data_IF_540025453347
#
_entry.id   IF_540025453347
#
_cell.length_a   1.000
_cell.length_b   1.000
_cell.length_c   1.000
_cell.angle_alpha   90.00
_cell.angle_beta   90.00
_cell.angle_gamma   90.00
#
_symmetry.space_group_name_H-M   'P 1'
#
loop_
_entity.id
_entity.type
_entity.pdbx_description
1 polymer ?
#
# COMPACT_ATOMS: atom_id res chain seq x y z
N UNK A 1 -50.14 -5.18 21.49
CA UNK A 1 -48.71 -5.50 22.54
C UNK A 1 -48.74 -6.64 21.81
N UNK A 2 -47.37 -7.17 20.87
CA UNK A 2 -47.25 -7.87 19.83
C UNK A 2 -46.27 -8.78 20.42
N UNK A 3 -46.98 -10.45 20.31
CA UNK A 3 -46.13 -11.47 20.71
C UNK A 3 -44.51 -11.53 20.25
N UNK A 4 -44.45 -10.62 19.06
CA UNK A 4 -42.53 -9.98 19.17
C UNK A 4 -42.10 -9.48 20.02
N UNK A 5 -42.51 -8.31 20.37
CA UNK A 5 -42.32 -7.72 21.60
C UNK A 5 -41.69 -8.46 22.90
N UNK A 6 -42.61 -9.11 22.97
CA UNK A 6 -42.55 -9.98 24.24
C UNK A 6 -40.98 -10.98 24.63
N UNK A 7 -41.22 -11.66 23.30
CA UNK A 7 -39.68 -12.85 22.76
C UNK A 7 -38.48 -11.67 22.58
N UNK A 8 -38.45 -10.41 22.13
CA UNK A 8 -37.45 -9.86 21.96
C UNK A 8 -36.96 -9.05 23.15
N UNK A 9 -38.01 -8.75 24.17
CA UNK A 9 -37.85 -8.48 25.97
C UNK A 9 -36.91 -9.21 26.82
N UNK A 10 -37.61 -10.53 26.23
CA UNK A 10 -37.02 -11.88 26.94
C UNK A 10 -35.40 -12.09 26.95
N UNK A 11 -35.55 -12.22 25.46
CA UNK A 11 -34.23 -12.54 24.81
C UNK A 11 -33.16 -11.30 25.11
N UNK A 12 -33.24 -10.03 24.96
CA UNK A 12 -32.71 -8.90 25.60
C UNK A 12 -32.58 -9.02 27.32
N UNK A 13 -33.28 -9.64 27.96
CA UNK A 13 -32.94 -10.09 29.60
C UNK A 13 -31.77 -11.12 29.79
N UNK A 14 -32.51 -11.48 29.15
CA UNK A 14 -31.75 -12.92 28.95
C UNK A 14 -29.77 -11.92 28.70
N UNK A 15 -29.74 -11.82 27.40
CA UNK A 15 -28.31 -11.10 27.09
C UNK A 15 -28.09 -10.36 28.04
N UNK A 16 -28.35 -8.66 29.05
CA UNK A 16 -27.80 -8.57 29.94
C UNK A 16 -27.23 -9.33 31.46
N UNK A 17 -28.26 -10.35 31.35
CA UNK A 17 -28.10 -11.28 32.68
C UNK A 17 -26.76 -12.24 32.37
N UNK A 18 -26.68 -12.27 31.33
CA UNK A 18 -25.42 -12.86 30.82
C UNK A 18 -24.09 -12.52 30.69
N UNK A 19 -24.27 -11.94 30.05
CA UNK A 19 -23.48 -10.53 29.65
C UNK A 19 -22.71 -9.55 30.87
N UNK A 20 -23.49 -9.59 31.80
CA UNK A 20 -23.14 -8.93 33.09
C UNK A 20 -22.40 -10.05 34.04
N UNK A 21 -23.01 -11.09 34.11
CA UNK A 21 -22.22 -12.22 34.77
C UNK A 21 -20.57 -12.36 34.26
N UNK A 22 -20.68 -12.72 32.98
CA UNK A 22 -19.37 -13.52 32.30
C UNK A 22 -18.69 -12.19 31.32
N UNK A 23 -18.88 -11.10 31.33
CA UNK A 23 -18.56 -10.36 30.29
C UNK A 23 -17.24 -9.65 30.43
N UNK A 24 -17.41 -8.98 31.75
CA UNK A 24 -15.83 -8.70 32.61
C UNK A 24 -15.03 -9.42 33.16
N UNK A 25 -15.34 -10.83 33.15
CA UNK A 25 -14.36 -11.97 33.95
C UNK A 25 -12.90 -11.87 32.86
N UNK A 26 -12.18 -11.59 33.83
CA UNK A 26 -10.30 -11.74 33.15
C UNK A 26 -10.51 -12.95 31.72
N UNK A 27 -10.04 -12.86 31.11
CA UNK A 27 -9.32 -13.67 30.16
C UNK A 27 -8.55 -14.83 30.97
N UNK A 28 -7.64 -14.47 31.57
CA UNK A 28 -6.93 -15.11 32.46
C UNK A 28 -7.83 -16.09 33.72
N UNK A 29 -8.32 -15.96 33.91
CA UNK A 29 -9.14 -16.59 34.75
C UNK A 29 -10.30 -17.13 34.47
N UNK A 30 -10.47 -18.04 34.03
CA UNK A 30 -11.00 -18.72 33.73
C UNK A 30 -12.74 -18.40 32.78
N UNK A 31 -12.41 -16.79 32.67
CA UNK A 31 -13.39 -15.98 31.74
C UNK A 31 -13.93 -16.92 30.52
N UNK A 32 -12.86 -16.95 29.70
CA UNK A 32 -13.22 -17.80 28.74
C UNK A 32 -14.07 -18.92 28.56
N UNK A 33 -13.90 -19.69 29.66
CA UNK A 33 -14.67 -20.93 29.46
C UNK A 33 -15.76 -20.20 30.06
N UNK A 34 -16.02 -19.86 30.53
CA UNK A 34 -17.69 -19.25 31.15
C UNK A 34 -18.50 -18.67 30.16
N UNK A 35 -17.37 -17.96 29.38
CA UNK A 35 -18.25 -17.19 27.95
C UNK A 35 -18.25 -18.37 26.66
N UNK A 36 -17.60 -19.32 26.52
CA UNK A 36 -17.41 -20.30 25.64
C UNK A 36 -18.57 -20.99 26.24
N UNK A 37 -19.28 -20.98 27.32
CA UNK A 37 -20.57 -22.09 27.57
C UNK A 37 -21.67 -21.38 27.71
N UNK A 38 -21.25 -20.13 28.40
CA UNK A 38 -23.42 -19.22 28.19
C UNK A 38 -22.85 -18.40 27.45
N UNK A 39 -21.98 -18.02 26.30
CA UNK A 39 -22.70 -17.24 25.38
C UNK A 39 -23.45 -17.95 24.05
N UNK A 40 -23.49 -19.50 23.80
CA UNK A 40 -24.62 -19.80 22.75
C UNK A 40 -25.90 -19.55 22.81
N UNK A 41 -26.13 -19.07 24.51
CA UNK A 41 -27.12 -19.01 25.00
C UNK A 41 -27.89 -17.86 24.34
N UNK A 42 -27.21 -16.81 23.88
CA UNK A 42 -27.52 -15.60 23.75
C UNK A 42 -27.42 -15.13 22.03
N UNK A 43 -26.13 -15.73 21.83
CA UNK A 43 -26.16 -15.11 20.10
C UNK A 43 -27.42 -16.31 19.24
N UNK A 44 -27.58 -15.29 17.94
CA UNK A 44 -28.23 -16.33 16.71
C UNK A 44 -27.52 -17.61 16.46
N UNK A 45 -26.08 -17.22 16.09
CA UNK A 45 -25.03 -18.76 15.78
C UNK A 45 -24.04 -18.46 16.72
N UNK A 46 -23.33 -19.25 17.20
CA UNK A 46 -21.68 -19.00 17.48
C UNK A 46 -21.37 -20.24 17.25
N UNK A 47 -20.03 -19.89 16.67
CA UNK A 47 -19.33 -21.59 15.95
C UNK A 47 -18.65 -21.63 16.81
N UNK A 48 -17.71 -23.30 16.60
CA UNK A 48 -16.71 -24.17 17.56
C UNK A 48 -15.61 -22.99 17.69
N UNK A 49 -14.76 -23.38 18.83
CA UNK A 49 -13.07 -22.53 19.59
C UNK A 49 -13.37 -21.15 18.85
N UNK A 50 -14.45 -20.07 19.42
CA UNK A 50 -14.20 -19.07 19.38
C UNK A 50 -13.82 -18.53 20.34
N UNK A 51 -12.99 -17.70 20.57
CA UNK A 51 -12.44 -16.87 21.75
C UNK A 51 -12.88 -15.30 21.30
N UNK A 52 -12.96 -15.08 22.90
CA UNK A 52 -13.72 -13.53 23.81
C UNK A 52 -13.19 -13.24 24.58
N UNK A 53 -11.92 -12.25 24.42
CA UNK A 53 -11.59 -11.75 25.51
C UNK A 53 -12.94 -10.37 26.13
N UNK A 54 -12.31 -10.38 27.65
CA UNK A 54 -12.88 -9.56 28.44
C UNK A 54 -13.04 -8.18 28.12
N UNK A 55 -14.10 -7.39 28.24
CA UNK A 55 -14.61 -6.30 27.86
C UNK A 55 -14.91 -6.36 26.24
N UNK A 56 -15.28 -7.51 26.17
CA UNK A 56 -16.03 -7.52 24.60
C UNK A 56 -17.48 -7.08 24.86
N UNK A 57 -18.12 -5.82 24.02
CA UNK A 57 -19.92 -5.89 24.62
C UNK A 57 -20.28 -6.25 23.21
N UNK A 58 -21.06 -7.13 23.57
CA UNK A 58 -22.28 -7.71 22.45
C UNK A 58 -23.86 -6.60 22.96
N UNK A 59 -24.74 -6.41 21.98
CA UNK A 59 -26.02 -5.80 22.02
C UNK A 59 -27.37 -5.63 20.95
N UNK A 60 -27.82 -6.96 21.45
CA UNK A 60 -28.70 -7.76 20.21
C UNK A 60 -28.14 -8.89 19.85
N UNK A 61 -26.98 -9.71 20.34
CA UNK A 61 -26.40 -10.71 20.40
C UNK A 61 -27.78 -11.78 19.38
N UNK A 62 -28.77 -11.86 19.92
CA UNK A 62 -30.04 -12.75 18.99
C UNK A 62 -29.87 -12.24 17.84
N UNK A 63 -29.28 -11.02 17.07
CA UNK A 63 -29.22 -11.13 15.65
C UNK A 63 -28.05 -11.34 14.66
N UNK A 64 -26.65 -11.94 15.82
CA UNK A 64 -25.09 -12.14 15.43
C UNK A 64 -25.09 -13.41 15.53
N UNK A 65 -24.32 -13.85 14.55
CA UNK A 65 -23.68 -15.44 13.54
C UNK A 65 -22.54 -14.94 13.85
N UNK A 66 -21.67 -15.79 14.54
CA UNK A 66 -20.21 -15.59 14.46
C UNK A 66 -19.48 -17.08 13.95
N UNK A 67 -19.01 -17.57 13.00
CA UNK A 67 -18.30 -18.85 13.06
C UNK A 67 -17.20 -19.30 13.52
N UNK A 68 -16.69 -20.37 13.04
CA UNK A 68 -15.45 -20.88 13.81
C UNK A 68 -14.32 -20.58 14.15
N UNK A 69 -13.46 -20.30 15.37
CA UNK A 69 -12.37 -20.30 15.17
C UNK A 69 -12.23 -18.82 15.31
N UNK A 70 -13.14 -17.70 15.19
CA UNK A 70 -13.19 -15.97 15.47
C UNK A 70 -12.31 -16.03 16.70
N UNK A 71 -11.57 -15.30 16.39
CA UNK A 71 -11.01 -14.21 17.38
C UNK A 71 -11.52 -12.61 17.70
N UNK A 72 -11.93 -12.38 18.88
CA UNK A 72 -12.74 -10.70 19.41
C UNK A 72 -11.66 -10.41 20.47
N UNK A 73 -10.64 -9.45 20.22
CA UNK A 73 -10.44 -8.62 21.36
C UNK A 73 -10.46 -8.04 22.15
N UNK A 74 -10.24 -7.48 23.18
CA UNK A 74 -10.22 -6.91 24.22
C UNK A 74 -11.31 -5.84 23.77
N UNK A 75 -12.58 -5.48 24.47
CA UNK A 75 -13.33 -4.09 23.83
C UNK A 75 -13.77 -3.87 22.79
N UNK A 76 -13.75 -4.99 21.89
CA UNK A 76 -14.57 -5.12 20.59
C UNK A 76 -16.08 -5.13 20.99
N UNK A 77 -17.33 -3.98 20.51
CA UNK A 77 -18.19 -3.56 20.34
C UNK A 77 -18.88 -4.11 19.17
N UNK A 78 -20.10 -4.97 19.50
CA UNK A 78 -21.27 -5.50 18.25
C UNK A 78 -22.55 -5.15 18.31
N UNK A 79 -22.93 -4.26 18.28
CA UNK A 79 -24.20 -3.83 18.39
C UNK A 79 -25.26 -4.07 17.04
N UNK A 80 -26.51 -5.33 17.05
CA UNK A 80 -27.08 -5.59 16.09
C UNK A 80 -28.33 -5.20 16.59
N UNK A 81 -28.60 -4.22 17.36
CA UNK A 81 -29.94 -4.47 18.37
C UNK A 81 -31.28 -4.36 17.76
N UNK A 82 -31.03 -3.40 16.35
CA UNK A 82 -31.61 -3.10 15.99
C UNK A 82 -32.90 -3.59 15.06
N UNK A 83 -34.16 -3.17 14.92
CA UNK A 83 -35.19 -4.62 14.10
C UNK A 83 -34.70 -4.25 12.78
N UNK A 84 -34.30 -5.70 11.87
CA UNK A 84 -34.10 -6.70 10.48
C UNK A 84 -32.35 -5.91 10.44
N UNK A 85 -31.98 -5.78 11.73
CA UNK A 85 -30.54 -6.34 11.67
C UNK A 85 -30.09 -7.67 11.86
N UNK A 86 -28.83 -8.03 10.95
CA UNK A 86 -28.15 -9.31 10.48
C UNK A 86 -27.02 -8.68 10.73
N UNK A 87 -25.98 -9.10 11.91
CA UNK A 87 -24.26 -9.76 11.50
C UNK A 87 -24.06 -10.47 11.16
N UNK A 88 -22.81 -10.92 10.99
CA UNK A 88 -22.58 -12.12 10.05
C UNK A 88 -20.93 -11.86 10.36
N UNK A 89 -20.48 -13.04 11.00
CA UNK A 89 -18.85 -12.71 10.81
C UNK A 89 -18.14 -14.20 10.58
N UNK A 90 -17.63 -14.38 9.47
CA UNK A 90 -17.49 -15.84 8.82
C UNK A 90 -16.02 -16.50 9.97
N UNK A 91 -15.78 -17.41 9.10
CA UNK A 91 -14.48 -18.13 10.10
C UNK A 91 -13.66 -18.13 9.62
N UNK A 92 -12.54 -18.47 11.01
CA UNK A 92 -11.03 -17.63 11.12
C UNK A 92 -10.79 -15.97 11.37
N UNK A 93 -11.71 -15.42 11.36
CA UNK A 93 -11.99 -13.95 11.35
C UNK A 93 -11.15 -13.50 13.01
N UNK A 94 -10.21 -12.24 12.68
CA UNK A 94 -9.80 -11.83 13.81
C UNK A 94 -10.37 -10.37 13.49
N UNK A 95 -10.84 -10.00 14.94
CA UNK A 95 -11.56 -8.55 15.45
C UNK A 95 -10.10 -7.83 16.49
N UNK A 96 -9.43 -7.03 16.07
CA UNK A 96 -8.74 -6.63 17.56
C UNK A 96 -9.37 -5.63 18.18
N UNK A 97 -8.76 -5.14 19.37
CA UNK A 97 -9.14 -4.18 20.17
C UNK A 97 -9.54 -2.76 19.92
N UNK A 98 -10.95 -2.71 20.35
CA UNK A 98 -11.72 -1.44 20.52
C UNK A 98 -12.06 -1.59 18.79
N UNK A 99 -12.56 -2.37 18.17
CA UNK A 99 -13.28 -2.22 16.85
C UNK A 99 -14.65 -2.01 16.93
N UNK A 100 -15.79 -1.11 16.72
CA UNK A 100 -16.73 -0.98 16.92
C UNK A 100 -17.73 -1.58 15.63
N UNK A 101 -18.41 -2.50 15.87
CA UNK A 101 -19.83 -2.65 14.26
C UNK A 101 -20.95 -2.52 15.07
N UNK A 102 -21.35 -1.72 14.20
CA UNK A 102 -22.62 -0.89 14.58
C UNK A 102 -23.46 -0.61 13.77
N UNK A 103 -24.48 -1.63 13.38
CA UNK A 103 -25.74 -1.11 12.62
C UNK A 103 -26.73 -0.54 13.32
N UNK A 104 -27.48 0.29 12.51
CA UNK A 104 -28.16 0.90 12.21
C UNK A 104 -29.96 0.01 12.12
N UNK A 105 -30.78 0.29 11.74
CA UNK A 105 -32.39 -0.38 11.27
C UNK A 105 -32.14 -0.83 10.05
N UNK A 106 -32.37 -1.89 9.70
CA UNK A 106 -32.35 -2.79 8.77
C UNK A 106 -30.69 -3.35 8.03
N UNK A 107 -29.89 -3.03 8.99
CA UNK A 107 -28.58 -3.53 8.94
C UNK A 107 -28.34 -4.16 8.22
N UNK A 108 -27.58 -4.73 7.81
CA UNK A 108 -26.94 -6.23 6.87
C UNK A 108 -25.20 -6.31 6.78
N UNK A 109 -24.58 -6.48 7.81
CA UNK A 109 -23.25 -6.71 7.83
C UNK A 109 -22.43 -8.31 8.00
N UNK A 110 -21.89 -8.42 6.74
CA UNK A 110 -21.07 -9.25 6.72
C UNK A 110 -19.46 -9.33 6.28
N UNK A 111 -18.78 -10.63 7.24
CA UNK A 111 -17.33 -10.45 7.27
C UNK A 111 -16.90 -11.77 6.89
N UNK A 112 -16.62 -11.54 5.33
CA UNK A 112 -16.06 -12.74 5.23
C UNK A 112 -14.44 -13.72 5.71
N UNK A 113 -14.63 -14.68 5.72
CA UNK A 113 -13.65 -15.78 6.26
C UNK A 113 -11.99 -15.76 6.45
N UNK A 114 -11.14 -15.45 7.27
CA UNK A 114 -9.99 -14.86 6.98
C UNK A 114 -9.79 -13.88 7.01
N UNK A 115 -10.66 -12.98 7.30
CA UNK A 115 -10.67 -11.34 7.23
C UNK A 115 -9.78 -11.23 9.00
N UNK A 116 -9.08 -10.57 9.18
CA UNK A 116 -8.48 -9.36 10.11
C UNK A 116 -9.15 -8.05 9.82
N UNK A 117 -9.37 -7.61 11.04
CA UNK A 117 -9.77 -5.96 11.03
C UNK A 117 -9.05 -5.71 12.63
N UNK A 118 -8.03 -4.88 12.05
CA UNK A 118 -7.34 -3.64 12.76
C UNK A 118 -7.85 -2.70 13.87
N UNK A 119 -7.15 -2.85 14.54
CA UNK A 119 -7.55 -2.00 16.16
C UNK A 119 -8.37 -0.68 15.83
N UNK A 120 -9.32 -0.15 16.42
CA UNK A 120 -10.08 0.66 16.31
C UNK A 120 -10.71 1.08 15.55
N UNK A 121 -11.08 -0.12 14.33
CA UNK A 121 -11.84 0.16 13.77
C UNK A 121 -13.38 0.31 13.66
N UNK A 122 -14.07 1.08 13.03
CA UNK A 122 -15.59 1.80 12.89
C UNK A 122 -16.49 1.03 11.42
N UNK A 123 -16.89 0.08 11.46
CA UNK A 123 -17.83 -0.66 10.53
C UNK A 123 -19.40 -0.35 10.96
N UNK A 124 -19.95 0.27 10.14
CA UNK A 124 -21.53 0.70 10.58
C UNK A 124 -22.00 1.22 9.32
N UNK A 125 -23.61 2.03 9.90
CA UNK A 125 -24.27 2.59 9.63
C UNK A 125 -25.63 1.57 8.91
N UNK A 126 -26.68 2.28 8.77
CA UNK A 126 -27.83 1.42 8.53
C UNK A 126 -28.22 0.85 7.15
N UNK A 127 -26.74 1.02 6.44
CA UNK A 127 -26.73 0.31 5.04
C UNK A 127 -26.07 -0.92 5.37
N UNK A 128 -26.14 -1.50 4.09
CA UNK A 128 -25.66 -2.85 3.76
C UNK A 128 -24.31 -2.51 3.65
N UNK A 129 -23.40 -3.08 4.43
CA UNK A 129 -21.97 -3.51 4.32
C UNK A 129 -21.35 -5.14 4.05
N UNK A 130 -20.76 -5.38 2.84
CA UNK A 130 -20.17 -6.52 2.68
C UNK A 130 -18.52 -6.22 2.80
N UNK A 131 -17.72 -7.01 3.82
CA UNK A 131 -16.43 -7.21 3.10
C UNK A 131 -16.06 -8.85 2.92
N UNK A 132 -15.45 -8.78 2.02
CA UNK A 132 -14.80 -10.41 1.53
C UNK A 132 -14.09 -10.96 2.50
N UNK A 133 -13.57 -12.09 2.25
CA UNK A 133 -12.58 -12.76 2.12
C UNK A 133 -11.49 -12.61 2.38
N UNK A 134 -10.59 -13.19 2.94
CA UNK A 134 -9.33 -12.96 3.46
C UNK A 134 -8.44 -11.25 3.29
N UNK A 135 -9.40 -10.62 3.81
CA UNK A 135 -9.23 -8.97 3.01
C UNK A 135 -8.08 -8.73 4.90
N UNK A 136 -7.64 -7.66 5.00
CA UNK A 136 -6.58 -7.27 5.78
C UNK A 136 -6.85 -5.40 5.83
N UNK A 137 -7.91 -5.56 6.90
CA UNK A 137 -8.51 -3.83 7.28
C UNK A 137 -7.36 -3.49 8.45
N UNK A 138 -6.59 -2.58 8.25
CA UNK A 138 -5.79 -2.04 9.08
C UNK A 138 -6.08 -1.18 10.18
N UNK A 139 -6.05 -1.21 10.91
CA UNK A 139 -6.22 0.26 12.36
C UNK A 139 -6.82 1.56 11.73
N UNK A 140 -7.62 2.18 12.68
CA UNK A 140 -8.10 3.45 12.55
C UNK A 140 -9.22 3.48 11.20
N UNK A 141 -9.40 2.36 10.44
CA UNK A 141 -10.53 2.39 9.21
C UNK A 141 -11.89 2.42 9.41
N UNK A 142 -12.59 3.42 9.00
CA UNK A 142 -14.02 3.64 8.42
C UNK A 142 -14.58 3.46 7.53
N UNK A 143 -15.26 2.16 7.47
CA UNK A 143 -16.10 1.79 7.00
C UNK A 143 -17.45 1.94 6.97
N UNK A 144 -18.64 3.26 6.71
CA UNK A 144 -19.75 4.13 6.92
C UNK A 144 -20.93 3.78 5.60
N UNK A 145 -21.66 2.84 5.98
CA UNK A 145 -22.27 2.73 4.61
C UNK A 145 -24.17 3.26 4.82
N UNK A 146 -23.73 5.09 5.09
CA UNK A 146 -24.76 6.03 5.15
C UNK A 146 -23.91 7.19 5.30
N UNK A 147 -24.90 8.43 4.36
CA UNK A 147 -24.31 9.73 4.34
C UNK A 147 -25.49 10.44 5.09
N UNK A 148 -25.39 11.46 5.29
CA UNK A 148 -26.96 12.67 5.44
C UNK A 148 -27.04 13.39 4.72
N UNK A 149 -28.43 13.53 3.95
CA UNK A 149 -29.11 14.56 3.06
C UNK A 149 -28.56 15.83 3.84
N UNK A 150 -28.33 16.78 2.85
CA UNK A 150 -27.90 18.09 3.37
C UNK A 150 -28.26 19.25 1.69
N UNK A 151 -28.84 18.31 1.12
CA UNK A 151 -29.05 20.00 -0.17
C UNK A 151 -30.29 20.47 -0.30
N UNK A 152 -30.81 20.64 1.14
CA UNK A 152 -31.83 21.73 1.24
C UNK A 152 -31.17 22.59 2.20
N UNK A 153 -30.55 24.25 1.81
CA UNK A 153 -30.38 24.53 3.14
C UNK A 153 -31.04 25.41 3.71
N UNK A 154 -32.35 25.05 3.81
CA UNK A 154 -33.66 25.36 4.66
C UNK A 154 -33.97 25.00 5.60
N UNK A 155 -33.46 23.31 5.38
CA UNK A 155 -33.89 22.66 6.57
C UNK A 155 -32.71 22.12 7.18
N UNK A 156 -32.58 21.90 8.40
CA UNK A 156 -31.83 21.20 9.21
C UNK A 156 -31.28 19.55 8.83
N UNK A 157 -29.84 19.31 8.15
CA UNK A 157 -29.23 18.38 8.15
C UNK A 157 -29.81 16.99 8.60
N UNK A 158 -30.30 17.28 9.83
CA UNK A 158 -30.49 16.06 10.98
C UNK A 158 -32.01 15.74 10.47
N UNK A 159 -32.87 16.81 9.90
CA UNK A 159 -34.65 16.39 9.01
C UNK A 159 -34.22 15.93 7.94
N UNK A 160 -33.00 15.97 7.19
CA UNK A 160 -33.04 15.62 5.69
C UNK A 160 -33.33 14.03 5.14
N UNK A 161 -32.81 13.39 6.56
CA UNK A 161 -32.70 11.87 6.13
C UNK A 161 -31.25 11.41 6.36
N UNK A 162 -31.14 10.30 5.38
CA UNK A 162 -29.81 9.83 4.89
C UNK A 162 -29.97 8.59 3.77
N UNK A 163 -28.74 8.68 3.11
CA UNK A 163 -28.61 7.80 1.89
C UNK A 163 -28.31 6.50 2.98
N UNK A 164 -28.36 5.61 2.09
CA UNK A 164 -28.13 3.90 2.59
C UNK A 164 -27.81 2.98 1.07
N UNK A 165 -26.43 3.47 0.50
CA UNK A 165 -26.35 2.97 -1.03
C UNK A 165 -25.98 1.74 -0.57
N UNK A 166 -24.60 0.96 0.55
CA UNK A 166 -24.52 0.08 0.69
C UNK A 166 -22.79 0.17 0.88
N UNK A 167 -21.58 -0.75 1.04
CA UNK A 167 -20.59 -0.74 0.81
C UNK A 167 -19.96 -2.28 0.74
N UNK A 168 -19.69 -2.41 -0.83
CA UNK A 168 -19.15 -3.71 -0.98
C UNK A 168 -17.64 -3.75 -1.21
N UNK A 169 -16.84 -4.52 0.05
CA UNK A 169 -15.56 -5.00 -0.87
C UNK A 169 -15.21 -6.01 -1.03
N UNK A 170 -14.28 -6.54 -1.96
CA UNK A 170 -14.11 -8.02 -2.62
C UNK A 170 -13.45 -8.50 -1.65
N UNK A 171 -12.71 -9.69 -2.01
CA UNK A 171 -11.83 -10.52 -1.39
C UNK A 171 -10.65 -10.00 -1.73
N UNK A 172 -9.52 -10.55 -1.09
CA UNK A 172 -8.36 -10.26 -0.78
C UNK A 172 -7.74 -8.81 -0.94
N UNK A 173 -8.68 -7.81 -0.44
CA UNK A 173 -8.21 -6.45 -0.48
C UNK A 173 -7.89 -5.92 0.77
N UNK A 174 -6.89 -5.31 0.84
CA UNK A 174 -5.78 -4.46 1.56
C UNK A 174 -6.35 -3.07 1.82
N UNK A 175 -7.23 -2.74 3.14
CA UNK A 175 -7.00 -1.37 3.35
C UNK A 175 -6.30 -0.99 4.31
N UNK A 176 -5.39 0.55 4.59
CA UNK A 176 -4.29 0.80 5.05
C UNK A 176 -4.74 1.53 6.15
N UNK A 177 -3.46 1.91 7.41
CA UNK A 177 -4.15 2.53 7.99
C UNK A 177 -5.29 3.76 7.53
N UNK A 178 -6.38 3.75 8.51
CA UNK A 178 -6.56 5.29 8.91
C UNK A 178 -8.17 5.32 7.23
N UNK A 179 -7.84 4.69 6.56
CA UNK A 179 -8.56 4.50 5.23
C UNK A 179 -9.68 4.88 5.24
N UNK A 180 -11.09 5.72 4.66
CA UNK A 180 -12.07 5.90 5.02
C UNK A 180 -12.84 5.40 3.81
N UNK A 181 -14.15 4.70 3.86
CA UNK A 181 -14.99 4.40 2.97
C UNK A 181 -16.26 4.84 2.54
N UNK A 182 -16.66 5.60 1.94
CA UNK A 182 -17.83 5.70 2.00
C UNK A 182 -18.94 5.13 1.36
N UNK A 183 -20.43 5.39 2.33
CA UNK A 183 -21.47 5.19 1.29
C UNK A 183 -21.41 5.19 -0.46
N UNK A 184 -21.70 3.56 -0.90
CA UNK A 184 -22.51 3.51 -2.19
C UNK A 184 -20.67 3.05 -3.09
N UNK A 185 -20.08 2.90 -2.26
CA UNK A 185 -18.61 2.44 -2.96
C UNK A 185 -18.47 0.93 -2.65
N UNK A 186 -18.26 0.33 -4.03
CA UNK A 186 -17.37 -1.12 -4.42
C UNK A 186 -15.82 -0.85 -4.57
N UNK A 187 -15.37 -1.59 -3.37
CA UNK A 187 -13.94 -2.06 -4.03
C UNK A 187 -13.49 -3.35 -4.39
N UNK A 188 -13.13 -3.06 -6.01
CA UNK A 188 -13.18 -4.17 -6.20
C UNK A 188 -11.90 -5.50 -5.64
N UNK A 189 -12.51 -6.60 -6.17
CA UNK A 189 -11.28 -7.80 -5.41
C UNK A 189 -9.95 -7.76 -5.49
N UNK A 190 -9.04 -8.11 -4.73
CA UNK A 190 -7.35 -7.85 -4.99
C UNK A 190 -7.19 -6.17 -4.63
N UNK A 191 -7.66 -5.78 -4.19
CA UNK A 191 -7.08 -4.07 -4.32
C UNK A 191 -6.50 -3.95 -2.87
N UNK A 192 -5.70 -2.48 -3.22
CA UNK A 192 -4.90 -2.09 -2.28
C UNK A 192 -5.46 -0.71 -2.25
N UNK A 193 -5.69 0.19 -1.17
CA UNK A 193 -6.09 1.17 -0.74
C UNK A 193 -4.86 1.48 0.19
N UNK A 194 -4.24 2.60 -0.48
CA UNK A 194 -3.42 3.57 0.78
C UNK A 194 -3.83 3.80 2.01
N UNK A 195 -2.68 4.13 2.94
CA UNK A 195 -3.10 4.59 4.43
C UNK A 195 -3.58 5.91 4.15
N UNK A 196 -4.53 6.21 4.81
CA UNK A 196 -5.21 7.95 5.11
C UNK A 196 -5.80 7.86 3.90
N UNK A 197 -6.32 7.08 3.10
CA UNK A 197 -7.13 7.30 1.58
C UNK A 197 -8.65 7.55 2.01
N UNK A 198 -9.16 8.21 1.05
CA UNK A 198 -10.76 8.28 1.34
C UNK A 198 -11.63 8.02 -0.13
N UNK A 199 -11.96 6.38 0.11
CA UNK A 199 -12.73 6.10 -0.66
C UNK A 199 -14.22 6.71 -1.63
N UNK A 200 -14.28 7.44 -2.08
CA UNK A 200 -15.72 8.15 -2.49
C UNK A 200 -16.38 7.59 -3.69
N UNK A 201 -15.38 6.79 -4.69
CA UNK A 201 -15.75 6.35 -5.28
C UNK A 201 -15.60 4.53 -6.05
N UNK A 202 -16.04 4.09 -6.71
CA UNK A 202 -15.79 2.56 -6.76
C UNK A 202 -14.34 2.51 -7.33
N UNK A 203 -13.60 1.48 -6.58
CA UNK A 203 -12.17 1.16 -7.37
C UNK A 203 -12.25 -0.21 -8.06
N UNK A 204 -11.87 -0.43 -9.02
CA UNK A 204 -11.67 -1.28 -10.25
C UNK A 204 -10.73 -2.84 -9.41
N UNK A 205 -11.30 -3.85 -9.83
CA UNK A 205 -10.24 -4.78 -9.47
C UNK A 205 -8.94 -5.00 -9.23
N UNK A 206 -8.14 -5.43 -8.75
CA UNK A 206 -6.59 -5.59 -8.35
C UNK A 206 -6.54 -4.21 -8.37
N UNK A 207 -6.82 -3.36 -8.21
CA UNK A 207 -6.23 -1.48 -7.96
C UNK A 207 -5.25 -1.42 -7.19
N UNK A 208 -4.27 -0.89 -6.90
CA UNK A 208 -3.44 0.58 -6.36
C UNK A 208 -3.98 1.66 -6.21
N UNK A 209 -5.07 2.01 -5.02
CA UNK A 209 -5.28 3.58 -5.15
C UNK A 209 -5.29 4.25 -3.66
N UNK A 210 -5.00 5.24 -3.82
CA UNK A 210 -4.61 6.13 -3.42
C UNK A 210 -4.93 7.65 -2.73
N UNK A 211 -4.72 8.25 -1.97
CA UNK A 211 -5.10 10.21 -1.59
C UNK A 211 -6.66 10.05 -1.02
N UNK A 212 -7.12 11.53 -1.34
CA UNK A 212 -8.02 12.55 -0.49
C UNK A 212 -8.60 13.42 -1.87
N UNK A 213 -9.39 12.91 -2.58
CA UNK A 213 -10.23 11.17 -2.72
C UNK A 213 -9.05 10.55 -3.23
N UNK A 214 -9.35 9.58 -2.89
CA UNK A 214 -8.77 8.09 -3.65
C UNK A 214 -8.50 7.77 -4.86
N UNK A 215 -7.68 7.51 -5.88
CA UNK A 215 -7.88 7.83 -7.24
C UNK A 215 -7.15 6.11 -7.55
N UNK A 216 -6.99 5.35 -8.40
CA UNK A 216 -5.93 3.96 -8.25
C UNK A 216 -5.20 4.78 -9.32
N UNK A 217 -3.86 4.31 -8.94
CA UNK A 217 -2.92 4.98 -9.67
C UNK A 217 -1.92 3.39 -10.30
N UNK A 218 -1.99 2.27 -10.38
CA UNK A 218 -1.54 1.03 -10.48
C UNK A 218 -2.83 0.05 -10.14
N UNK A 219 -1.99 -1.24 -10.74
CA UNK A 219 -3.06 -2.49 -11.00
C UNK A 219 -2.16 -3.34 -10.51
N UNK A 220 -2.34 -4.25 -9.43
CA UNK A 220 -2.37 -5.92 -8.86
C UNK A 220 -1.78 -6.90 -10.14
N UNK A 221 -2.87 -6.62 -11.04
CA UNK A 221 -3.05 -7.37 -12.03
C UNK A 221 -1.78 -7.46 -13.19
N UNK A 222 -1.15 -8.42 -13.23
CA UNK A 222 -0.02 -8.54 -14.52
C UNK A 222 -1.08 -7.87 -15.49
N UNK A 223 -1.11 -6.54 -16.52
CA UNK A 223 -2.40 -6.39 -17.62
C UNK A 223 -1.73 -7.31 -18.02
N UNK A 224 -2.79 -8.36 -18.23
CA UNK A 224 -3.38 -8.96 -19.60
C UNK A 224 -3.30 -8.46 -20.44
N UNK A 225 -2.02 -9.02 -21.49
CA UNK A 225 -1.88 -8.23 -22.81
C UNK A 225 -3.35 -7.99 -23.54
N UNK A 226 -3.42 -6.64 -23.37
CA UNK A 226 -4.07 -5.70 -24.58
C UNK A 226 -3.58 -6.33 -25.66
N UNK A 227 -4.72 -6.67 -26.72
CA UNK A 227 -3.84 -7.13 -28.11
C UNK A 227 -3.19 -6.02 -28.57
N UNK A 228 -2.17 -5.17 -28.17
CA UNK A 228 -1.66 -4.17 -28.71
C UNK A 228 -0.84 -5.08 -29.48
N UNK A 229 -0.91 -5.59 -30.56
CA UNK A 229 0.49 -5.90 -31.87
C UNK A 229 1.56 -5.10 -31.80
N UNK A 230 2.36 -5.80 -30.99
CA UNK A 230 4.08 -5.43 -31.14
C UNK A 230 4.44 -4.89 -29.63
N UNK A 231 4.89 -5.72 -29.05
CA UNK A 231 6.15 -5.28 -28.37
C UNK A 231 5.84 -5.72 -26.88
N UNK A 232 7.07 -6.11 -26.44
CA UNK A 232 7.00 -7.19 -25.28
C UNK A 232 7.45 -6.79 -23.99
N UNK A 233 6.58 -6.11 -23.45
CA UNK A 233 6.35 -5.88 -22.21
C UNK A 233 6.58 -7.02 -21.06
N UNK A 234 6.49 -8.10 -21.47
CA UNK A 234 7.00 -9.05 -20.53
C UNK A 234 8.29 -8.56 -19.44
N UNK A 235 9.04 -7.90 -20.21
CA UNK A 235 10.31 -7.61 -19.09
C UNK A 235 10.14 -6.89 -17.98
N UNK A 236 9.22 -5.69 -17.79
CA UNK A 236 8.70 -4.63 -17.07
C UNK A 236 8.48 -5.50 -15.88
N UNK A 237 7.41 -6.84 -15.83
CA UNK A 237 6.77 -7.58 -14.87
C UNK A 237 8.12 -8.10 -14.00
N UNK A 238 9.09 -8.58 -15.18
CA UNK A 238 10.14 -9.31 -14.20
C UNK A 238 10.82 -8.32 -13.25
N UNK A 239 11.25 -7.03 -13.17
CA UNK A 239 12.05 -6.11 -12.64
C UNK A 239 10.71 -5.62 -11.42
N UNK A 240 9.73 -5.76 -11.64
CA UNK A 240 8.97 -5.22 -10.06
C UNK A 240 8.80 -5.53 -8.87
N UNK A 241 9.53 -6.76 -8.43
CA UNK A 241 9.67 -7.26 -7.09
C UNK A 241 11.11 -6.63 -6.42
N UNK A 242 12.25 -6.54 -7.74
CA UNK A 242 13.25 -5.71 -7.38
C UNK A 242 13.20 -4.58 -7.11
N UNK A 243 12.35 -3.58 -8.02
CA UNK A 243 12.40 -2.06 -8.12
C UNK A 243 11.28 -2.02 -6.55
N UNK A 244 10.41 -2.80 -5.92
CA UNK A 244 9.58 -2.80 -4.73
C UNK A 244 10.74 -2.75 -3.46
N UNK A 245 11.42 -3.50 -3.50
CA UNK A 245 12.09 -3.96 -2.36
C UNK A 245 12.82 -2.72 -2.25
N UNK A 246 13.65 -2.03 -3.16
CA UNK A 246 14.17 -0.82 -3.37
C UNK A 246 14.04 0.23 -2.51
N UNK A 247 12.55 0.61 -2.98
CA UNK A 247 11.79 1.50 -2.54
C UNK A 247 11.25 1.33 -1.51
N UNK A 248 10.74 0.09 -0.82
CA UNK A 248 10.66 -0.21 0.62
C UNK A 248 12.21 -0.12 1.66
N UNK A 249 12.74 -0.38 0.96
CA UNK A 249 13.88 -0.43 1.73
C UNK A 249 14.79 1.03 2.43
N UNK A 250 14.17 1.85 1.19
CA UNK A 250 14.34 3.35 1.15
C UNK A 250 13.77 4.19 2.42
N UNK A 251 12.71 3.79 2.26
CA UNK A 251 11.45 4.11 2.82
C UNK A 251 11.76 3.65 4.56
N UNK A 252 12.27 2.69 5.20
CA UNK A 252 12.55 1.84 6.11
C UNK A 252 13.63 2.28 6.74
N UNK A 253 14.42 3.12 6.00
CA UNK A 253 16.08 3.54 6.30
C UNK A 253 16.41 4.00 7.86
N UNK A 254 14.98 4.65 8.33
CA UNK A 254 15.33 4.90 9.95
C UNK A 254 14.79 3.70 10.41
N UNK A 255 13.96 3.02 10.39
CA UNK A 255 13.98 1.75 11.10
C UNK A 255 14.97 0.71 10.80
N UNK A 256 15.68 0.52 10.34
CA UNK A 256 17.22 -0.29 9.87
C UNK A 256 17.90 0.50 10.64
N UNK A 257 18.63 1.49 11.26
CA UNK A 257 19.21 2.26 11.94
C UNK A 257 19.19 1.98 13.06
N UNK A 258 16.99 1.93 13.47
CA UNK A 258 17.20 1.66 14.99
C UNK A 258 16.97 -0.08 15.50
N UNK A 259 17.01 -0.41 14.35
CA UNK A 259 17.32 -2.28 15.27
C UNK A 259 18.79 -2.56 14.89
N UNK A 260 19.53 -2.04 13.71
CA UNK A 260 20.75 -2.66 13.99
C UNK A 260 21.95 -1.75 13.85
N UNK A 261 22.63 -1.03 14.73
CA UNK A 261 23.33 0.54 14.48
C UNK A 261 24.69 0.38 13.92
N UNK A 262 25.11 -1.00 13.22
CA UNK A 262 25.73 -1.26 12.80
C UNK A 262 26.04 -1.65 10.93
N UNK A 263 24.74 -1.62 10.95
CA UNK A 263 24.65 -1.79 9.27
C UNK A 263 24.26 -0.17 8.95
N UNK A 264 24.89 0.38 8.54
CA UNK A 264 24.70 1.53 7.36
C UNK A 264 23.23 1.61 6.40
N UNK A 265 22.14 1.87 6.41
CA UNK A 265 21.12 2.27 5.44
C UNK A 265 21.68 2.36 4.31
N UNK A 266 22.85 3.22 3.82
CA UNK A 266 23.34 3.14 2.66
C UNK A 266 23.76 2.00 2.49
N UNK A 267 24.59 1.22 2.89
CA UNK A 267 25.26 -0.48 2.66
C UNK A 267 24.33 -1.13 1.87
N UNK A 268 22.47 -1.28 2.74
CA UNK A 268 22.13 -1.82 2.11
C UNK A 268 21.20 -1.34 0.75
N UNK A 269 21.23 -0.20 0.66
CA UNK A 269 20.44 0.59 -0.69
C UNK A 269 21.86 0.46 -1.77
N UNK A 270 22.74 0.70 -1.42
CA UNK A 270 24.06 -0.23 -2.26
C UNK A 270 23.66 -1.07 -2.85
N UNK A 271 23.90 -2.29 -2.21
CA UNK A 271 23.40 -3.78 -2.21
C UNK A 271 22.49 -3.74 -3.19
N UNK A 272 21.56 -3.32 -3.03
CA UNK A 272 19.97 -3.36 -3.46
C UNK A 272 19.93 -2.87 -5.16
N UNK A 273 20.61 -1.35 -5.36
CA UNK A 273 20.59 -1.22 -6.37
C UNK A 273 21.89 -1.75 -7.25
N UNK A 274 22.64 -2.73 -6.41
CA UNK A 274 23.84 -3.78 -7.22
C UNK A 274 22.47 -4.77 -8.01
N UNK A 275 22.00 -5.39 -7.10
CA UNK A 275 21.18 -6.25 -7.58
C UNK A 275 19.69 -6.53 -8.81
N UNK A 276 19.55 -4.33 -8.42
CA UNK A 276 18.51 -3.80 -9.75
C UNK A 276 19.62 -3.98 -10.89
N UNK A 277 20.72 -3.43 -11.15
CA UNK A 277 21.14 -3.01 -12.02
C UNK A 277 21.77 -4.22 -12.54
N UNK A 278 22.44 -5.38 -12.10
CA UNK A 278 21.77 -7.04 -12.44
C UNK A 278 20.65 -7.63 -13.10
N UNK A 279 19.74 -7.15 -12.60
CA UNK A 279 18.04 -7.56 -12.98
C UNK A 279 18.45 -6.65 -14.10
N UNK A 280 18.31 -5.42 -14.68
CA UNK A 280 18.23 -4.88 -15.87
C UNK A 280 19.12 -5.33 -17.15
N UNK A 281 20.40 -5.24 -16.78
CA UNK A 281 21.09 -5.64 -17.53
C UNK A 281 20.91 -7.04 -18.08
N UNK A 282 20.59 -8.04 -17.21
CA UNK A 282 20.22 -9.15 -18.04
C UNK A 282 18.98 -9.24 -18.73
N UNK A 283 18.19 -8.72 -18.42
CA UNK A 283 16.32 -8.64 -18.68
C UNK A 283 17.12 -7.49 -20.14
N UNK A 284 17.38 -6.61 -20.27
CA UNK A 284 17.89 -6.11 -21.75
C UNK A 284 18.60 -6.51 -22.14
N UNK A 285 19.30 -7.54 -22.01
CA UNK A 285 20.70 -8.51 -22.27
C UNK A 285 21.54 -7.19 -22.91
N UNK A 286 22.18 -6.81 -22.00
CA UNK A 286 23.21 -5.63 -22.27
C UNK A 286 24.33 -6.28 -21.78
N UNK A 287 25.74 -5.40 -21.64
CA UNK A 287 26.68 -5.67 -21.51
C UNK A 287 27.23 -4.72 -20.18
N UNK A 288 26.87 -3.76 -20.03
CA UNK A 288 27.30 -2.91 -19.20
C UNK A 288 26.01 -2.18 -18.68
N UNK A 289 25.84 -1.57 -17.69
CA UNK A 289 24.86 -1.14 -16.91
C UNK A 289 25.37 0.11 -15.56
N UNK A 290 25.07 1.57 -15.87
CA UNK A 290 26.10 2.42 -14.53
C UNK A 290 24.76 3.19 -14.53
N UNK A 291 24.75 3.98 -12.80
CA UNK A 291 24.43 5.18 -12.65
C UNK A 291 25.36 5.77 -11.69
N UNK A 292 24.97 6.83 -12.16
CA UNK A 292 26.15 7.87 -12.20
C UNK A 292 25.04 9.20 -11.34
N UNK A 293 25.79 9.80 -10.01
CA UNK A 293 25.19 10.28 -8.87
C UNK A 293 25.86 12.06 -9.37
N UNK A 294 24.77 13.00 -9.17
CA UNK A 294 25.62 14.09 -8.90
C UNK A 294 25.90 14.96 -7.89
N UNK A 295 27.39 14.96 -7.10
CA UNK A 295 27.74 15.33 -5.82
C UNK A 295 27.36 17.23 -5.90
N UNK A 296 26.84 17.24 -4.88
CA UNK A 296 26.26 18.31 -4.42
C UNK A 296 27.54 19.29 -4.12
N UNK A 297 26.89 20.43 -4.72
CA UNK A 297 27.96 21.86 -5.05
C UNK A 297 28.79 21.88 -6.33
N UNK A 298 28.96 20.10 -6.67
CA UNK A 298 29.89 19.97 -8.12
C UNK A 298 29.39 19.77 -9.62
N UNK A 299 29.55 20.47 -10.64
CA UNK A 299 28.78 20.40 -11.60
C UNK A 299 29.43 19.06 -12.06
N UNK A 300 30.18 17.71 -11.42
CA UNK A 300 30.46 16.38 -11.87
C UNK A 300 29.36 15.43 -11.54
N UNK A 301 29.20 14.28 -12.14
CA UNK A 301 28.83 12.98 -11.83
C UNK A 301 29.91 12.65 -11.73
N UNK A 302 29.67 11.03 -10.48
CA UNK A 302 30.55 10.56 -10.19
C UNK A 302 29.58 8.67 -10.37
N UNK A 303 30.40 7.84 -10.56
CA UNK A 303 30.01 6.51 -11.06
C UNK A 303 29.52 6.21 -9.25
N UNK A 304 28.21 5.99 -8.89
CA UNK A 304 28.01 5.48 -8.17
C UNK A 304 27.48 4.26 -7.63
N UNK A 305 27.09 3.09 -8.70
CA UNK A 305 26.48 1.72 -9.36
C UNK A 305 27.15 1.57 -10.56
N UNK A 306 27.54 0.42 -10.68
CA UNK A 306 27.92 -0.26 -11.92
C UNK A 306 27.72 -1.71 -11.91
N UNK A 307 27.43 -2.52 -13.37
CA UNK A 307 28.45 -3.69 -13.45
C UNK A 307 28.89 -3.96 -14.97
N UNK A 308 29.81 -4.26 -15.47
CA UNK A 308 30.52 -4.34 -16.51
C UNK A 308 31.74 -3.47 -16.30
N UNK A 309 31.71 -2.45 -15.66
CA UNK A 309 32.46 -0.98 -15.67
C UNK A 309 33.38 -0.74 -14.27
N UNK A 310 33.43 -1.90 -13.36
CA UNK A 310 33.52 -1.58 -11.67
C UNK A 310 34.87 -1.17 -11.96
N UNK A 311 35.68 -0.62 -13.10
CA UNK A 311 36.88 0.29 -13.33
C UNK A 311 36.62 1.84 -12.92
N UNK A 312 35.42 2.03 -13.32
CA UNK A 312 35.19 3.78 -13.42
C UNK A 312 35.15 3.51 -11.78
N UNK A 313 34.70 3.25 -11.16
CA UNK A 313 34.46 3.24 -9.70
C UNK A 313 35.98 3.10 -9.16
N UNK A 314 36.38 2.36 -9.55
CA UNK A 314 37.86 1.89 -9.06
C UNK A 314 38.80 3.29 -9.23
N UNK A 315 38.94 3.94 -10.28
CA UNK A 315 39.96 4.77 -10.93
C UNK A 315 38.86 6.14 -10.69
N UNK A 316 37.91 5.89 -10.33
CA UNK A 316 36.96 7.29 -9.22
C UNK A 316 36.69 8.60 -10.26
N UNK A 317 36.40 7.83 -11.53
CA UNK A 317 35.92 8.53 -12.84
C UNK A 317 35.00 10.34 -11.98
N UNK A 318 35.16 10.89 -12.51
CA UNK A 318 34.21 12.57 -12.84
C UNK A 318 33.93 13.00 -13.78
N UNK A 319 32.70 13.01 -14.74
CA UNK A 319 32.18 13.18 -15.63
C UNK A 319 31.72 15.03 -15.61
N UNK A 320 31.99 16.12 -15.75
CA UNK A 320 32.01 17.44 -15.92
C UNK A 320 30.31 17.02 -16.52
N UNK A 321 29.41 18.05 -15.84
CA UNK A 321 27.86 18.47 -16.58
C UNK A 321 28.35 19.37 -17.74
N UNK A 322 27.45 18.50 -18.74
CA UNK A 322 27.65 19.02 -20.12
C UNK A 322 28.80 18.68 -21.02
N UNK A 323 29.63 17.47 -20.64
CA UNK A 323 30.67 16.90 -21.57
C UNK A 323 30.51 15.87 -21.38
N UNK A 324 30.64 14.86 -22.76
CA UNK A 324 30.72 13.83 -23.13
C UNK A 324 29.26 13.21 -23.02
N UNK A 325 29.10 11.53 -22.87
CA UNK A 325 27.58 11.14 -23.32
C UNK A 325 26.65 11.14 -22.16
N UNK A 326 27.20 10.57 -20.96
CA UNK A 326 26.37 10.92 -19.47
C UNK A 326 26.56 12.35 -19.34
N UNK A 327 27.45 13.63 -19.34
CA UNK A 327 27.00 14.85 -18.57
C UNK A 327 26.24 15.81 -19.77
N UNK A 328 26.02 15.16 -20.91
CA UNK A 328 24.71 16.01 -21.81
C UNK A 328 23.78 15.46 -21.38
N UNK A 329 23.16 14.15 -21.39
CA UNK A 329 22.10 13.80 -20.43
C UNK A 329 22.13 14.23 -19.27
N UNK A 330 22.37 14.92 -18.18
CA UNK A 330 22.26 15.48 -17.42
C UNK A 330 21.87 16.94 -17.53
N UNK A 331 23.08 17.61 -18.25
CA UNK A 331 22.67 19.18 -18.93
C UNK A 331 21.19 19.14 -19.02
N UNK A 332 20.89 18.74 -20.49
CA UNK A 332 19.96 18.56 -21.48
C UNK A 332 18.56 17.39 -20.83
N UNK A 333 18.74 17.09 -19.35
CA UNK A 333 18.01 16.30 -19.05
C UNK A 333 17.11 15.60 -20.29
N UNK A 334 17.77 15.24 -21.30
CA UNK A 334 16.95 14.18 -22.43
C UNK A 334 17.83 13.11 -22.14
N UNK A 335 16.84 11.83 -22.63
CA UNK A 335 17.18 10.56 -23.07
C UNK A 335 18.06 10.53 -24.37
N UNK A 336 19.08 9.75 -24.81
CA UNK A 336 19.97 9.75 -25.84
C UNK A 336 20.44 8.52 -25.74
N UNK A 337 20.02 7.75 -27.48
CA UNK A 337 20.83 6.65 -27.73
C UNK A 337 21.78 6.72 -28.90
N UNK A 338 22.94 6.13 -28.82
CA UNK A 338 24.01 6.46 -29.61
C UNK A 338 24.29 4.99 -30.18
N UNK A 339 24.44 4.35 -31.49
CA UNK A 339 24.52 3.30 -31.77
C UNK A 339 25.75 3.14 -32.24
N UNK A 340 26.69 3.93 -32.52
CA UNK A 340 28.09 4.26 -32.42
C UNK A 340 28.91 5.18 -32.04
N UNK A 341 29.65 4.66 -30.61
CA UNK A 341 30.11 5.66 -29.71
C UNK A 341 31.92 5.98 -30.49
N UNK A 342 31.90 5.62 -31.27
CA UNK A 342 33.00 6.37 -31.68
C UNK A 342 32.52 7.75 -32.54
N UNK A 343 31.58 7.84 -32.61
CA UNK A 343 31.22 9.10 -33.31
C UNK A 343 30.87 10.26 -32.67
N UNK A 344 30.90 9.56 -31.07
CA UNK A 344 30.80 11.11 -30.55
C UNK A 344 31.86 11.55 -29.29
N UNK A 345 31.69 12.26 -28.70
CA UNK A 345 32.61 12.92 -27.57
C UNK A 345 32.29 12.15 -25.85
N UNK A 346 33.62 11.24 -25.86
CA UNK A 346 33.46 10.06 -24.30
C UNK A 346 34.07 10.76 -23.66
N UNK A 347 33.76 10.77 -22.49
CA UNK A 347 34.70 11.45 -21.38
C UNK A 347 35.42 10.56 -20.35
N UNK A 348 34.97 9.34 -20.24
CA UNK A 348 35.42 8.06 -19.66
C UNK A 348 36.61 7.13 -20.57
N UNK A 349 37.92 7.63 -20.51
CA UNK A 349 37.96 6.55 -21.32
C UNK A 349 37.92 4.84 -20.82
N UNK A 350 37.72 4.31 -20.02
CA UNK A 350 37.21 2.93 -19.48
C UNK A 350 36.23 2.82 -20.56
N UNK A 351 35.30 3.62 -20.94
CA UNK A 351 34.48 3.18 -21.85
C UNK A 351 35.36 2.79 -23.80
N UNK A 352 35.99 3.49 -23.94
CA UNK A 352 36.74 3.17 -24.88
C UNK A 352 37.49 2.17 -25.27
N UNK A 353 38.62 1.93 -23.61
CA UNK A 353 39.39 0.50 -23.74
C UNK A 353 38.80 -0.38 -23.53
N UNK A 354 37.45 -0.48 -23.10
CA UNK A 354 36.41 -1.66 -23.22
C UNK A 354 35.64 -2.12 -24.39
N UNK A 355 35.76 -1.46 -25.45
CA UNK A 355 35.52 -1.60 -26.56
C UNK A 355 33.68 -1.29 -26.98
N UNK A 356 33.23 -0.56 -25.82
CA UNK A 356 31.53 -0.37 -25.70
C UNK A 356 31.48 1.03 -27.27
N UNK A 357 30.64 -0.39 -28.08
CA UNK A 357 30.23 -0.02 -29.20
C UNK A 357 28.86 1.05 -28.98
N UNK A 358 27.45 0.79 -28.49
CA UNK A 358 25.87 1.14 -28.52
C UNK A 358 25.89 1.67 -26.98
N UNK A 359 25.35 2.80 -26.99
CA UNK A 359 24.72 3.03 -25.45
C UNK A 359 23.24 3.90 -25.79
N UNK A 360 22.71 3.35 -24.71
CA UNK A 360 21.56 4.16 -24.46
C UNK A 360 21.55 5.16 -23.07
N UNK A 361 21.27 5.99 -22.59
CA UNK A 361 21.13 6.76 -20.84
C UNK A 361 20.11 7.98 -20.74
N UNK A 362 19.79 7.76 -20.18
CA UNK A 362 18.28 8.18 -19.45
C UNK A 362 18.88 9.37 -18.34
N UNK A 363 18.31 10.61 -17.86
CA UNK A 363 18.55 11.43 -16.84
C UNK A 363 18.28 10.60 -15.50
N UNK A 364 18.80 10.89 -14.43
CA UNK A 364 17.50 10.35 -13.18
C UNK A 364 17.10 11.88 -12.50
N UNK A 365 15.82 11.92 -12.22
CA UNK A 365 15.10 13.21 -12.17
C UNK A 365 14.45 13.22 -10.95
N UNK A 366 14.31 14.16 -9.91
CA UNK A 366 13.83 14.60 -8.83
C UNK A 366 13.55 15.63 -8.88
N UNK A 367 11.53 15.89 -8.87
CA UNK A 367 11.48 17.46 -9.20
C UNK A 367 11.92 17.94 -9.60
N UNK A 368 11.87 17.51 -11.21
CA UNK A 368 12.51 18.20 -12.60
C UNK A 368 14.02 18.45 -12.21
N UNK A 369 15.03 18.24 -11.39
CA UNK A 369 16.32 18.36 -11.54
C UNK A 369 17.04 17.07 -11.60
N UNK A 370 18.00 17.02 -12.31
CA UNK A 370 18.56 15.79 -13.06
C UNK A 370 19.63 15.83 -11.72
N UNK A 371 19.38 14.75 -11.04
CA UNK A 371 20.34 14.52 -9.62
C UNK A 371 21.50 13.25 -10.51
N UNK A 372 21.21 13.09 -11.25
CA UNK A 372 22.10 11.73 -11.94
C UNK A 372 21.84 11.21 -13.64
N UNK A 373 22.18 10.27 -13.34
CA UNK A 373 22.27 9.79 -14.81
C UNK A 373 22.21 7.86 -14.66
N UNK A 374 21.28 7.20 -15.63
CA UNK A 374 21.01 5.80 -15.91
C UNK A 374 21.55 5.36 -16.90
N UNK A 375 22.51 4.56 -17.33
CA UNK A 375 23.05 4.11 -18.95
C UNK A 375 23.20 2.92 -19.01
N UNK A 376 22.94 2.49 -20.21
CA UNK A 376 23.82 0.59 -20.54
C UNK A 376 24.14 0.71 -21.40
N UNK A 377 24.80 -0.14 -21.57
CA UNK A 377 25.85 -0.21 -23.82
C UNK A 377 26.17 -1.80 -23.38
N UNK A 378 26.53 -1.79 -24.76
CA UNK A 378 26.69 -3.16 -25.42
C UNK A 378 28.23 -3.11 -26.01
N UNK A 379 28.92 -4.27 -26.19
CA UNK A 379 30.66 -4.42 -26.66
C UNK A 379 29.86 -4.99 -28.58
N UNK A 380 28.88 -4.87 -28.86
CA UNK A 380 28.34 -5.22 -30.60
C UNK A 380 27.50 -3.99 -30.79
N UNK A 381 27.23 -3.68 -31.66
CA UNK A 381 26.54 -2.77 -32.53
C UNK A 381 24.90 -2.95 -32.39
N UNK A 382 24.49 -2.39 -32.14
CA UNK A 382 22.90 -2.61 -31.30
C UNK A 382 21.77 -1.12 -31.26
N UNK A 383 21.29 -0.86 -31.68
CA UNK A 383 19.98 0.04 -32.30
C UNK A 383 19.16 -0.55 -31.46
N UNK A 384 19.39 0.20 -29.94
CA UNK A 384 18.25 0.32 -28.95
C UNK A 384 16.83 1.15 -29.58
N UNK A 385 15.91 0.24 -28.94
CA UNK A 385 14.50 0.69 -29.64
C UNK A 385 14.07 1.22 -28.68
N UNK A 386 12.95 2.16 -29.46
CA UNK A 386 11.36 2.91 -28.20
C UNK A 386 10.96 1.93 -26.85
N UNK A 387 10.99 0.33 -26.57
CA UNK A 387 10.84 0.11 -25.71
C UNK A 387 11.79 0.05 -24.98
N UNK A 388 13.50 -0.76 -25.71
CA UNK A 388 14.19 -0.20 -24.51
C UNK A 388 14.20 0.82 -23.56
N UNK A 389 14.54 2.09 -24.24
CA UNK A 389 14.06 3.45 -23.91
C UNK A 389 13.29 3.51 -22.69
N UNK A 390 11.70 3.08 -23.29
CA UNK A 390 10.70 3.15 -21.90
C UNK A 390 11.11 2.24 -20.43
N UNK A 391 11.62 0.99 -21.18
CA UNK A 391 11.96 0.46 -19.49
C UNK A 391 12.93 1.53 -18.97
N UNK A 392 14.16 1.98 -19.48
CA UNK A 392 14.92 2.91 -19.12
C UNK A 392 14.54 4.10 -18.45
N UNK A 393 13.86 4.73 -18.90
CA UNK A 393 12.77 5.52 -17.98
C UNK A 393 12.45 5.21 -17.05
N UNK A 394 11.67 3.84 -16.72
CA UNK A 394 10.76 3.53 -15.80
C UNK A 394 11.27 3.02 -14.87
N UNK A 395 12.74 2.69 -15.19
CA UNK A 395 13.70 2.02 -13.93
C UNK A 395 14.58 3.49 -13.26
N UNK A 396 14.70 4.29 -14.14
CA UNK A 396 15.31 5.43 -13.86
C UNK A 396 14.41 6.52 -12.71
N UNK A 397 12.90 6.51 -13.07
CA UNK A 397 12.32 7.06 -12.47
C UNK A 397 12.07 6.45 -10.75
N UNK A 398 12.04 5.18 -11.03
CA UNK A 398 12.14 4.09 -9.47
C UNK A 398 13.13 4.33 -8.77
N UNK A 399 14.38 4.79 -9.60
CA UNK A 399 15.59 4.91 -9.00
C UNK A 399 15.69 6.35 -8.15
N UNK A 400 15.39 7.04 -9.09
CA UNK A 400 15.16 8.76 -8.24
C UNK A 400 14.15 8.97 -7.38
N UNK A 401 13.00 8.28 -7.02
CA UNK A 401 12.37 8.03 -6.28
C UNK A 401 12.99 7.58 -4.92
N UNK A 402 13.82 6.50 -5.01
CA UNK A 402 14.48 5.40 -4.04
C UNK A 402 15.53 6.57 -3.35
N UNK A 403 15.97 7.44 -4.25
CA UNK A 403 17.55 7.99 -3.62
C UNK A 403 17.02 9.34 -2.90
N UNK A 404 15.39 9.24 -3.24
CA UNK A 404 15.32 11.20 -2.30
C UNK A 404 15.23 11.50 -1.25
N UNK A 405 14.86 10.48 -0.48
CA UNK A 405 15.00 10.58 0.94
C UNK A 405 16.28 10.47 1.40
N UNK A 406 16.99 10.19 0.56
CA UNK A 406 18.69 9.70 0.98
C UNK A 406 19.31 10.65 1.34
N UNK A 407 19.04 11.66 -0.24
CA UNK A 407 19.33 13.13 -0.30
C UNK A 407 19.06 14.00 0.50
N UNK A 408 17.54 14.06 1.31
CA UNK A 408 17.26 15.06 2.35
C UNK A 408 18.07 14.57 3.21
N UNK A 409 18.24 13.70 3.57
CA UNK A 409 18.54 13.80 5.03
C UNK A 409 20.20 14.26 4.85
N UNK A 410 21.01 14.07 3.85
CA UNK A 410 22.32 14.87 4.19
C UNK A 410 22.42 16.28 4.28
N UNK A 411 21.16 17.22 4.48
CA UNK A 411 20.92 18.52 5.11
C UNK A 411 19.48 18.40 5.77
N UNK A 412 20.04 18.57 7.52
CA UNK A 412 19.04 18.77 8.36
C UNK A 412 18.73 20.19 8.78
N UNK A 413 19.61 21.26 8.10
CA UNK A 413 19.58 22.22 8.78
C UNK A 413 19.02 23.74 7.45
N UNK A 414 17.49 22.97 6.52
CA UNK A 414 17.85 24.24 5.29
C UNK A 414 15.53 24.54 6.31
N UNK A 415 15.63 23.95 7.07
CA UNK A 415 14.17 24.52 7.48
C UNK A 415 14.19 25.75 8.58
N UNK A 416 15.23 26.08 9.02
CA UNK A 416 15.50 27.41 10.19
C UNK A 416 14.91 29.15 9.51
N UNK A 417 14.76 29.47 7.85
CA UNK A 417 14.67 30.77 7.62
C UNK A 417 13.68 30.61 7.19
N UNK A 418 12.58 30.97 7.62
CA UNK A 418 10.85 31.18 7.09
C UNK A 418 9.89 31.18 8.33
N UNK A 419 10.60 31.39 9.78
CA UNK A 419 9.91 32.24 10.51
C UNK A 419 10.49 33.54 10.72
N UNK A 420 10.45 34.96 10.14
CA UNK A 420 9.98 36.22 10.82
C UNK A 420 9.87 36.77 9.38
N UNK A 421 8.93 37.29 9.06
CA UNK A 421 8.59 38.37 8.72
C UNK A 421 6.55 38.68 9.20
#
# INVERSE_FOLDING_TARGET
MDIQQYTQKGLRLKEILVTTLVGGLPTVVLGVIWRKILYPAIFKRIGKAVFIQDGAEFVGAYNIEIGDRVHLFRGVRINGRDNNCRIRIGDRVAIERGVDIAGGENCQIEIGEDTFIGPYTCIGGPGRVKIGKKCLIAAQTGIVANNHTFADPLQYIRDQGVTQKGIEIGDDCWLGYGVKVLDGVTIGKGSVIGAGAVVTKDIPPYSIAVGVPAKAIASRQPTQPINIHHGDDSRLVALNPALTEMEKTALDHDRIQVLNPNISGQLVFENLLQVLLESVRQMMQVDTIAVLLRNEGEKQLAVSATVGLEEEITTGVRIPVGKGFAGNIADRRELVMVEDLSQIEVFSPILRQKGLHSMLGVPLLVKDQAIGVFHVGTFHHRQFSHNDARIMQFVAERIGLAIEPLLQQRHPNSHEHYKAI
#
